data_IF_148802524684
#
_entry.id   IF_148802524684
#
_cell.length_a   1.000
_cell.length_b   1.000
_cell.length_c   1.000
_cell.angle_alpha   90.00
_cell.angle_beta   90.00
_cell.angle_gamma   90.00
#
_symmetry.space_group_name_H-M   'P 1'
#
loop_
_entity.id
_entity.type
_entity.pdbx_description
1 polymer ?
#
# COMPACT_ATOMS: atom_id res chain seq x y z
N UNK A 1 10.59 -11.61 7.24
CA UNK A 1 11.41 -10.31 7.17
C UNK A 1 11.15 -9.35 8.06
N UNK A 2 12.02 -8.43 8.58
CA UNK A 2 11.74 -7.21 9.92
C UNK A 2 11.33 -5.90 9.11
N UNK A 3 10.75 -5.12 9.51
CA UNK A 3 10.15 -3.95 9.72
C UNK A 3 10.70 -2.72 10.07
N UNK A 4 11.60 -2.14 10.43
CA UNK A 4 12.00 -1.09 11.08
C UNK A 4 10.86 -0.10 11.39
N UNK A 5 10.38 0.29 12.67
CA UNK A 5 9.34 0.92 13.10
C UNK A 5 9.38 2.23 13.85
N UNK A 6 9.49 3.39 12.70
CA UNK A 6 9.85 4.69 12.77
C UNK A 6 9.32 5.09 14.27
N UNK A 7 9.90 5.75 15.39
CA UNK A 7 9.73 6.41 16.57
C UNK A 7 8.53 7.64 16.85
N UNK A 8 8.83 8.43 14.77
CA UNK A 8 7.66 9.89 15.03
C UNK A 8 6.44 8.94 14.72
N UNK A 9 5.71 7.49 14.21
CA UNK A 9 4.67 6.76 13.74
C UNK A 9 4.54 7.71 12.27
N UNK A 10 3.78 6.85 11.36
CA UNK A 10 3.42 7.29 10.45
C UNK A 10 3.10 6.20 9.88
N UNK A 11 2.69 6.29 8.40
CA UNK A 11 2.55 5.22 7.26
C UNK A 11 3.95 4.80 6.62
N UNK A 12 4.10 3.61 7.04
CA UNK A 12 5.45 2.54 6.54
C UNK A 12 5.25 1.97 5.02
N UNK A 13 5.77 1.78 4.48
CA UNK A 13 5.98 1.31 2.94
C UNK A 13 6.21 -0.29 3.14
N UNK A 14 6.00 -1.32 3.00
CA UNK A 14 6.72 -2.74 3.22
C UNK A 14 6.96 -3.35 1.91
N UNK A 15 7.88 -2.95 1.58
CA UNK A 15 8.74 -3.53 0.30
C UNK A 15 9.24 -5.00 0.58
N UNK A 16 8.42 -5.89 -0.24
CA UNK A 16 8.94 -7.85 -0.43
C UNK A 16 10.30 -7.90 -1.04
N UNK A 17 10.96 -8.58 -0.32
CA UNK A 17 12.61 -9.05 -0.78
C UNK A 17 12.63 -9.81 -2.18
N UNK A 18 13.52 -9.71 -2.91
CA UNK A 18 14.09 -9.85 -4.33
C UNK A 18 13.62 -11.08 -4.58
N UNK A 19 13.71 -12.26 -3.62
CA UNK A 19 14.05 -13.28 -3.64
C UNK A 19 12.48 -13.66 -3.21
N UNK A 20 11.24 -13.06 -2.78
CA UNK A 20 10.02 -13.49 -2.55
C UNK A 20 9.65 -14.03 -4.02
N UNK A 21 8.87 -15.02 -4.34
CA UNK A 21 8.07 -15.62 -5.32
C UNK A 21 6.99 -14.85 -5.39
N UNK A 22 6.93 -14.70 -6.91
CA UNK A 22 5.53 -14.20 -7.29
C UNK A 22 4.56 -14.59 -7.02
N UNK A 23 3.29 -13.36 -6.79
CA UNK A 23 2.14 -14.15 -6.34
C UNK A 23 1.48 -14.78 -7.52
N UNK A 24 1.00 -16.27 -7.80
CA UNK A 24 0.01 -17.01 -8.84
C UNK A 24 -1.21 -16.00 -9.00
N UNK A 25 -1.66 -15.66 -10.39
CA UNK A 25 -2.48 -15.13 -10.81
C UNK A 25 -3.94 -15.91 -10.25
N UNK A 26 -5.17 -15.26 -9.96
CA UNK A 26 -6.21 -15.37 -9.29
C UNK A 26 -6.14 -16.33 -7.90
N UNK A 27 -5.42 -16.14 -7.34
CA UNK A 27 -5.20 -16.66 -5.90
C UNK A 27 -5.33 -15.89 -4.88
N UNK A 28 -6.19 -15.63 -4.09
CA UNK A 28 -6.14 -15.05 -2.98
C UNK A 28 -4.60 -15.61 -1.68
N UNK A 29 -4.01 -14.71 -1.56
CA UNK A 29 -2.76 -14.67 -0.45
C UNK A 29 -3.14 -14.27 0.70
N UNK A 30 -3.03 -14.23 1.82
CA UNK A 30 -3.12 -13.90 3.13
C UNK A 30 -1.59 -13.30 4.08
N UNK A 31 -1.69 -11.99 4.07
CA UNK A 31 -0.25 -11.64 4.19
C UNK A 31 -0.56 -11.13 5.86
N UNK A 32 0.34 -11.34 6.88
CA UNK A 32 0.34 -10.70 8.50
C UNK A 32 1.47 -10.25 8.80
N UNK A 33 1.18 -8.86 9.55
CA UNK A 33 2.05 -8.14 10.36
C UNK A 33 2.17 -8.23 11.62
N UNK A 34 3.37 -8.75 12.81
CA UNK A 34 3.18 -8.65 13.79
C UNK A 34 4.16 -8.14 14.57
N UNK A 35 3.51 -7.34 15.69
CA UNK A 35 4.23 -5.97 16.52
C UNK A 35 5.47 -7.01 17.54
N UNK A 36 6.57 -7.14 17.22
CA UNK A 36 7.60 -7.42 18.59
C UNK A 36 7.82 -6.53 19.18
N UNK A 37 7.27 -7.10 20.86
CA UNK A 37 7.49 -6.50 21.89
C UNK A 37 8.54 -6.63 22.54
N UNK A 38 8.85 -5.95 23.06
CA UNK A 38 10.29 -6.44 24.27
C UNK A 38 11.45 -7.61 23.41
N UNK A 39 11.66 -7.24 22.47
CA UNK A 39 12.16 -7.76 21.84
C UNK A 39 12.22 -9.39 21.32
N UNK A 40 10.64 -9.33 21.49
CA UNK A 40 10.19 -11.30 21.00
C UNK A 40 8.61 -10.86 20.73
N UNK A 41 8.41 -11.84 19.54
CA UNK A 41 7.16 -11.76 19.03
C UNK A 41 6.85 -13.06 19.94
N UNK A 42 5.81 -13.19 20.64
CA UNK A 42 4.77 -13.83 21.75
C UNK A 42 3.52 -14.12 20.92
N UNK A 43 2.54 -14.81 21.43
CA UNK A 43 1.08 -15.32 20.78
C UNK A 43 0.45 -14.71 21.81
N UNK A 44 1.00 -13.59 22.36
CA UNK A 44 0.25 -12.21 22.67
C UNK A 44 0.64 -10.71 21.73
N UNK A 45 1.57 -11.11 20.92
CA UNK A 45 1.74 -10.53 19.95
C UNK A 45 0.87 -9.27 19.35
N UNK A 46 0.28 -8.35 19.36
CA UNK A 46 -0.60 -7.46 18.47
C UNK A 46 0.15 -7.73 16.63
N UNK A 47 -1.00 -8.31 16.22
CA UNK A 47 -0.70 -8.30 14.62
C UNK A 47 -1.97 -8.04 14.00
N UNK A 48 -1.81 -6.99 12.48
CA UNK A 48 -2.52 -7.28 11.43
C UNK A 48 -2.44 -7.79 10.20
N UNK A 49 -3.71 -8.46 10.11
CA UNK A 49 -3.61 -9.12 8.83
C UNK A 49 -4.81 -8.98 7.06
N UNK A 50 -3.84 -9.62 6.32
CA UNK A 50 -5.46 -9.01 5.21
C UNK A 50 -4.81 -9.74 3.80
N UNK A 51 -5.85 -9.70 3.40
CA UNK A 51 -5.69 -10.69 2.02
C UNK A 51 -5.40 -9.76 0.54
N UNK A 52 -4.75 -10.25 0.04
CA UNK A 52 -4.22 -9.97 -1.65
C UNK A 52 -4.11 -10.95 -2.41
N UNK A 53 -4.87 -10.56 -3.72
CA UNK A 53 -4.70 -11.16 -5.31
C UNK A 53 -4.19 -10.78 -6.16
N UNK A 54 -2.94 -11.38 -6.93
CA UNK A 54 -2.77 -10.68 -8.09
C UNK A 54 -3.65 -11.27 -8.80
N UNK A 55 -4.17 -10.34 -9.89
CA UNK A 55 -4.84 -10.58 -11.14
C UNK A 55 -4.36 -10.67 -11.85
N UNK A 56 -5.24 -10.55 -13.09
CA UNK A 56 -4.55 -10.52 -14.80
C UNK A 56 -4.64 -9.11 -15.07
N UNK A 57 -3.91 -8.29 -15.28
CA UNK A 57 -4.47 -7.04 -16.01
C UNK A 57 -5.04 -6.95 -16.82
N UNK A 58 -6.48 -6.26 -17.15
CA UNK A 58 -6.99 -5.47 -17.68
C UNK A 58 -6.39 -4.97 -18.99
N UNK A 59 -6.40 -4.65 -20.63
CA UNK A 59 -5.67 -3.97 -21.37
C UNK A 59 -6.04 -2.45 -20.74
N UNK A 60 -6.97 -2.10 -20.28
CA UNK A 60 -6.70 -0.82 -19.57
C UNK A 60 -5.89 -0.52 -18.27
N UNK A 61 -5.79 -1.50 -17.28
CA UNK A 61 -4.57 -1.49 -16.49
C UNK A 61 -3.23 -1.56 -17.11
N UNK A 62 -3.09 -2.47 -18.01
CA UNK A 62 -1.94 -2.51 -18.51
C UNK A 62 -1.21 -1.45 -19.49
N UNK A 63 -2.04 -0.69 -20.20
CA UNK A 63 -1.81 0.88 -21.14
C UNK A 63 -1.76 1.81 -19.76
N UNK A 64 -2.26 1.63 -18.86
CA UNK A 64 -1.98 2.86 -17.64
C UNK A 64 -0.97 2.39 -16.84
N UNK A 65 -0.50 1.23 -16.43
CA UNK A 65 0.57 0.70 -15.98
C UNK A 65 1.83 0.51 -16.99
N UNK A 66 1.70 1.24 -18.22
CA UNK A 66 2.69 1.55 -19.21
C UNK A 66 3.64 3.15 -19.46
N UNK A 67 2.21 3.98 -18.87
CA UNK A 67 2.90 5.10 -18.90
C UNK A 67 3.31 5.76 -17.54
N UNK A 68 3.51 5.20 -16.40
CA UNK A 68 4.35 5.16 -15.55
C UNK A 68 3.23 5.35 -14.17
N UNK A 69 4.04 5.91 -13.06
CA UNK A 69 3.21 6.24 -11.83
C UNK A 69 3.15 8.16 -11.94
N UNK A 70 1.65 8.07 -12.70
CA UNK A 70 1.15 9.44 -12.86
C UNK A 70 -0.19 9.42 -12.36
N UNK A 71 -1.37 10.46 -12.34
CA UNK A 71 -2.48 10.51 -11.79
C UNK A 71 -3.38 10.10 -12.21
N UNK A 72 -2.89 9.87 -14.14
CA UNK A 72 -4.00 8.85 -14.22
C UNK A 72 -3.58 7.49 -14.28
N UNK A 73 -2.94 7.04 -14.31
CA UNK A 73 -2.58 5.66 -13.69
C UNK A 73 -3.54 5.21 -12.22
N UNK A 74 -3.30 6.50 -11.62
CA UNK A 74 -3.69 6.18 -10.18
C UNK A 74 -5.28 6.43 -10.36
N UNK A 75 -5.56 7.10 -11.04
CA UNK A 75 -6.83 7.27 -11.47
C UNK A 75 -7.75 5.86 -11.56
N UNK A 76 -7.08 5.31 -12.67
CA UNK A 76 -7.38 4.20 -13.96
C UNK A 76 -7.19 2.51 -12.58
N UNK A 77 -6.06 2.36 -11.75
CA UNK A 77 -6.20 1.81 -10.81
C UNK A 77 -7.47 1.45 -9.91
N UNK A 78 -7.31 2.82 -9.35
CA UNK A 78 -7.99 2.74 -8.16
C UNK A 78 -10.01 2.69 -8.72
N UNK A 79 -10.41 2.82 -9.55
CA UNK A 79 -11.55 2.76 -10.74
C UNK A 79 -12.06 1.55 -10.86
N UNK A 80 -10.73 0.45 -11.09
CA UNK A 80 -10.90 -0.69 -11.38
C UNK A 80 -10.35 -1.69 -9.99
N UNK A 81 -10.34 -0.51 -8.60
CA UNK A 81 -10.32 -1.59 -7.65
C UNK A 81 -9.41 -2.12 -6.91
N UNK A 82 -7.98 -1.88 -7.97
CA UNK A 82 -6.73 -1.87 -7.21
C UNK A 82 -6.06 -1.29 -6.09
N UNK A 83 -6.44 -1.74 -5.37
CA UNK A 83 -6.44 -1.02 -4.23
C UNK A 83 -4.73 -0.35 -3.25
N UNK A 84 -3.75 -1.82 -3.32
CA UNK A 84 -2.86 -1.77 -3.08
C UNK A 84 -1.78 -1.28 -3.69
N UNK A 85 -1.80 -0.70 -5.16
CA UNK A 85 -1.00 -0.75 -6.16
C UNK A 85 -1.69 1.02 -6.47
N UNK A 86 -2.65 1.58 -5.79
CA UNK A 86 -3.26 2.61 -6.22
C UNK A 86 -3.10 2.99 -4.58
N UNK A 87 -2.83 2.66 -3.68
CA UNK A 87 -1.90 3.30 -2.32
C UNK A 87 -0.68 2.87 -2.45
N UNK A 88 0.24 2.25 -3.02
CA UNK A 88 1.38 2.31 -3.16
C UNK A 88 1.79 3.86 -4.04
N UNK A 89 1.29 3.93 -5.57
CA UNK A 89 1.30 4.85 -6.43
C UNK A 89 1.20 6.42 -5.66
N UNK A 90 0.08 6.53 -4.96
CA UNK A 90 0.10 7.65 -4.54
C UNK A 90 1.14 8.29 -2.93
N UNK A 91 1.29 7.23 -2.53
CA UNK A 91 2.47 7.28 -1.42
C UNK A 91 3.93 7.31 -2.19
N UNK A 92 4.11 7.01 -3.06
CA UNK A 92 5.43 7.35 -3.91
C UNK A 92 5.53 8.60 -4.74
N UNK A 93 4.17 9.15 -4.77
CA UNK A 93 4.37 10.63 -5.79
C UNK A 93 4.54 11.56 -4.64
N UNK A 94 3.56 11.39 -3.51
CA UNK A 94 3.54 12.35 -2.08
C UNK A 94 5.18 12.51 -1.55
N UNK A 95 6.02 11.78 -1.49
CA UNK A 95 7.33 12.07 -1.29
C UNK A 95 8.69 12.87 -2.44
N UNK A 96 7.84 13.01 -3.33
CA UNK A 96 8.17 13.80 -4.47
C UNK A 96 7.66 14.78 -4.93
N UNK A 97 6.53 15.11 -4.59
CA UNK A 97 5.82 16.59 -5.04
C UNK A 97 4.70 16.74 -3.80
N UNK A 98 4.75 17.93 -3.21
CA UNK A 98 4.02 18.58 -2.56
C UNK A 98 2.78 19.06 -3.49
N UNK A 99 1.75 18.20 -3.39
CA UNK A 99 0.35 18.46 -4.47
C UNK A 99 -0.52 18.37 -3.98
N UNK A 100 -1.48 19.34 -3.48
CA UNK A 100 -2.83 19.20 -2.78
C UNK A 100 -3.64 18.23 -3.66
N UNK A 101 -3.52 17.95 -4.93
CA UNK A 101 -4.44 17.30 -5.57
C UNK A 101 -3.77 15.40 -4.95
N UNK A 102 -2.62 15.28 -4.66
CA UNK A 102 -2.00 14.00 -4.49
C UNK A 102 -2.68 13.44 -3.16
N UNK A 103 -2.24 14.98 -1.75
CA UNK A 103 -2.73 14.38 -0.53
C UNK A 103 -4.34 14.74 -0.41
N UNK A 104 -5.33 14.84 -1.69
CA UNK A 104 -6.87 14.96 -1.84
C UNK A 104 -7.39 13.14 -2.08
N UNK A 105 -6.45 12.77 -3.18
CA UNK A 105 -6.26 11.45 -3.53
C UNK A 105 -5.75 10.35 -1.99
N UNK A 106 -4.80 10.69 -1.35
CA UNK A 106 -4.58 10.01 -0.50
C UNK A 106 -5.72 9.88 0.92
N UNK A 107 -6.35 10.65 0.79
CA UNK A 107 -7.67 11.14 1.93
C UNK A 107 -8.61 10.45 1.25
N UNK A 108 -9.29 10.64 -0.30
CA UNK A 108 -10.26 9.82 -0.47
C UNK A 108 -9.92 7.94 -0.79
N UNK A 109 -9.01 7.67 -1.19
CA UNK A 109 -8.52 6.65 -1.10
C UNK A 109 -8.78 5.54 0.60
N UNK A 110 -8.29 6.49 1.25
CA UNK A 110 -8.42 5.89 2.91
C UNK A 110 -9.72 6.35 3.48
N UNK A 111 -10.29 7.28 3.08
CA UNK A 111 -11.94 7.60 3.40
C UNK A 111 -13.16 6.19 2.97
N UNK A 112 -12.33 5.85 2.03
CA UNK A 112 -13.05 4.34 1.05
C UNK A 112 -13.33 3.44 1.86
N UNK A 113 -12.52 3.31 2.81
CA UNK A 113 -12.08 1.80 3.78
C UNK A 113 -12.24 2.50 4.79
N UNK A 114 -12.37 3.82 5.63
CA UNK A 114 -12.78 3.77 6.71
C UNK A 114 -11.22 4.26 7.65
N UNK A 115 -10.12 4.45 7.03
CA UNK A 115 -9.15 5.42 7.40
C UNK A 115 -8.75 6.82 7.63
N UNK A 116 -10.11 7.59 7.44
CA UNK A 116 -9.43 8.84 7.24
C UNK A 116 -8.85 9.22 8.11
N UNK A 117 -8.82 8.91 9.36
CA UNK A 117 -7.84 9.30 10.70
C UNK A 117 -6.55 9.22 10.37
N UNK A 118 -6.48 8.47 9.73
CA UNK A 118 -4.97 8.08 9.56
C UNK A 118 -4.41 9.16 8.09
N UNK A 119 -5.28 9.84 7.47
CA UNK A 119 -4.86 10.51 6.38
C UNK A 119 -3.71 11.62 6.27
N UNK A 120 -3.93 11.97 7.40
CA UNK A 120 -2.92 12.85 7.70
C UNK A 120 -1.55 12.48 8.60
N UNK A 121 -1.39 11.13 8.44
CA UNK A 121 -0.34 10.57 9.31
C UNK A 121 1.01 11.25 8.10
N UNK A 122 2.09 11.39 8.10
CA UNK A 122 3.20 11.42 7.41
C UNK A 122 3.43 10.07 6.75
N UNK A 123 3.80 10.19 5.51
CA UNK A 123 4.48 8.50 5.23
C UNK A 123 5.97 8.88 4.89
N UNK A 124 6.33 7.79 6.37
CA UNK A 124 7.73 7.64 6.36
C UNK A 124 8.38 6.16 5.56
N UNK A 125 8.95 6.65 4.67
CA UNK A 125 9.57 5.79 3.68
C UNK A 125 11.27 5.82 4.13
#
# INVERSE_FOLDING_TARGET
>A
MAVAIPASGGVVAVEMPPEAPELALDTNYQWYLALQLDGALTPASPFVDGWVKRIEPTQEIALALAQGNDLSTIETLGANGIWYDTAAQIASLAQTQDDETIANQWFELLEAVGLADIAAAPIVM
#
